data_IF_950739263927
#
_entry.id   IF_950739263927
#
_cell.length_a   1.000
_cell.length_b   1.000
_cell.length_c   1.000
_cell.angle_alpha   90.00
_cell.angle_beta   90.00
_cell.angle_gamma   90.00
#
_symmetry.space_group_name_H-M   'P 1'
#
loop_
_entity.id
_entity.type
_entity.pdbx_description
1 polymer ?
#
# COMPACT_ATOMS: atom_id res chain seq x y z
N UNK A 1 13.94 -6.30 -8.41
CA UNK A 1 12.75 -5.24 -8.28
C UNK A 1 11.52 -5.65 -8.40
N UNK A 2 11.05 -5.84 -9.88
CA UNK A 2 9.92 -6.11 -10.36
C UNK A 2 9.34 -7.53 -9.68
N UNK A 3 9.97 -8.03 -9.70
CA UNK A 3 9.62 -9.70 -8.55
C UNK A 3 9.49 -9.48 -6.92
N UNK A 4 9.98 -8.04 -6.55
CA UNK A 4 9.85 -8.26 -5.24
C UNK A 4 8.49 -7.07 -4.76
N UNK A 5 8.01 -6.38 -5.80
CA UNK A 5 6.91 -5.90 -6.09
C UNK A 5 5.77 -6.82 -6.05
N UNK A 6 6.08 -7.75 -6.92
CA UNK A 6 5.31 -8.81 -7.20
C UNK A 6 4.69 -9.53 -6.37
N UNK A 7 6.08 -10.11 -5.00
CA UNK A 7 5.74 -11.01 -4.03
C UNK A 7 5.69 -9.80 -2.71
N UNK A 8 5.77 -8.40 -2.97
CA UNK A 8 4.61 -7.66 -2.00
C UNK A 8 2.96 -7.84 -2.63
N UNK A 9 3.17 -7.37 -3.83
CA UNK A 9 1.24 -7.94 -4.04
C UNK A 9 0.63 -9.07 -3.40
N UNK A 10 1.34 -10.24 -3.82
CA UNK A 10 0.81 -11.35 -3.64
C UNK A 10 0.92 -11.43 -2.02
N UNK A 11 1.80 -11.26 -1.21
CA UNK A 11 1.01 -11.03 0.01
C UNK A 11 0.43 -9.70 0.18
N UNK A 12 -0.27 -8.39 -0.36
CA UNK A 12 -1.16 -8.26 0.09
C UNK A 12 -2.67 -8.33 -0.39
N UNK A 13 -2.38 -9.50 -1.29
CA UNK A 13 -3.75 -10.12 -2.25
C UNK A 13 -4.47 -11.13 -0.77
N UNK A 14 -3.88 -11.68 0.18
CA UNK A 14 -3.86 -12.22 1.13
C UNK A 14 -4.90 -11.69 2.07
N UNK A 15 -5.20 -9.98 2.25
CA UNK A 15 -5.60 -9.34 3.31
C UNK A 15 -7.20 -8.72 2.69
N UNK A 16 -7.65 -9.08 2.08
CA UNK A 16 -8.88 -9.17 1.69
C UNK A 16 -9.51 -8.11 0.68
N UNK A 17 -8.40 -7.20 0.31
CA UNK A 17 -8.64 -6.18 -0.55
C UNK A 17 -9.27 -6.67 -1.93
N UNK A 18 -10.55 -6.03 -2.62
CA UNK A 18 -10.54 -6.83 -3.81
C UNK A 18 -9.84 -6.47 -4.92
N UNK A 19 -8.97 -5.48 -4.91
CA UNK A 19 -7.90 -5.30 -6.24
C UNK A 19 -6.93 -4.57 -5.25
N UNK A 20 -5.77 -5.34 -5.91
CA UNK A 20 -4.07 -5.17 -5.72
C UNK A 20 -3.55 -4.94 -6.67
N UNK A 21 -3.20 -3.76 -6.83
CA UNK A 21 -1.89 -2.68 -8.24
C UNK A 21 -0.99 -2.30 -7.95
N UNK A 22 -0.44 -2.51 -8.86
CA UNK A 22 1.23 -1.73 -9.27
C UNK A 22 1.04 -0.75 -10.35
N UNK A 23 1.63 0.45 -9.55
CA UNK A 23 2.13 1.68 -9.99
C UNK A 23 1.15 2.81 -10.00
N UNK A 24 0.93 3.74 -10.83
CA UNK A 24 -0.15 4.92 -10.89
C UNK A 24 -1.24 4.50 -12.17
N UNK A 25 -1.98 3.59 -12.12
CA UNK A 25 -2.88 3.35 -13.43
C UNK A 25 -4.25 4.14 -13.25
N UNK A 26 -4.45 5.03 -14.20
CA UNK A 26 -5.70 5.52 -13.78
C UNK A 26 -7.25 4.34 -14.18
N UNK A 27 -8.13 4.96 -13.16
CA UNK A 27 -9.40 4.84 -13.22
C UNK A 27 -9.80 3.48 -11.80
N UNK A 28 -9.30 3.75 -11.05
CA UNK A 28 -10.41 3.20 -9.85
C UNK A 28 -11.68 3.45 -9.85
N UNK A 29 -12.43 2.63 -9.75
CA UNK A 29 -14.01 2.18 -9.92
C UNK A 29 -14.03 2.09 -8.19
N UNK A 30 -15.93 2.24 -7.94
CA UNK A 30 -16.06 2.35 -6.76
C UNK A 30 -16.49 0.65 -6.42
N UNK A 31 -16.38 -0.16 -7.49
CA UNK A 31 -16.87 -1.89 -7.77
C UNK A 31 -15.22 -2.09 -6.85
N UNK A 32 -14.08 -1.26 -7.00
CA UNK A 32 -13.04 -2.02 -6.51
C UNK A 32 -12.57 -1.77 -5.23
N UNK A 33 -13.50 -1.53 -4.46
CA UNK A 33 -12.80 -1.51 -2.75
C UNK A 33 -13.30 -2.19 -2.20
N UNK A 34 -12.61 -2.48 -1.75
CA UNK A 34 -11.32 -1.80 -0.39
C UNK A 34 -10.20 -2.33 -1.52
N UNK A 35 -9.56 -1.12 -2.12
CA UNK A 35 -8.46 -1.63 -3.28
C UNK A 35 -7.29 -1.16 -2.27
N UNK A 36 -6.02 -2.09 -2.73
CA UNK A 36 -4.51 -1.43 -2.33
C UNK A 36 -3.75 -0.91 -3.60
N UNK A 37 -3.12 -0.06 -3.29
CA UNK A 37 -2.02 0.35 -4.87
C UNK A 37 -0.66 0.33 -4.21
N UNK A 38 0.28 -0.09 -4.98
CA UNK A 38 1.89 -0.15 -4.84
C UNK A 38 2.40 0.59 -5.86
N UNK A 39 3.11 1.94 -5.09
CA UNK A 39 3.84 2.72 -6.02
C UNK A 39 5.72 2.78 -5.38
N UNK A 40 5.88 2.36 -6.48
CA UNK A 40 7.72 2.36 -6.07
C UNK A 40 7.77 3.71 -6.05
N UNK A 41 9.05 4.16 -4.83
CA UNK A 41 9.32 5.47 -5.07
C UNK A 41 10.37 5.79 -6.12
N UNK A 42 10.62 6.70 -6.92
CA UNK A 42 11.64 6.82 -7.96
C UNK A 42 12.07 8.43 -7.05
N UNK A 43 13.73 8.22 -7.19
CA UNK A 43 14.19 9.14 -6.43
C UNK A 43 14.70 10.41 -7.33
N UNK A 44 14.71 11.51 -6.65
CA UNK A 44 14.88 12.81 -7.35
C UNK A 44 15.45 12.74 -8.81
N UNK A 45 16.55 11.68 -8.90
CA UNK A 45 17.10 11.63 -10.52
C UNK A 45 16.76 10.85 -11.06
N UNK A 46 15.77 10.17 -11.03
CA UNK A 46 15.05 9.20 -11.75
C UNK A 46 16.04 7.88 -11.58
N UNK A 47 16.74 7.73 -11.39
CA UNK A 47 17.45 6.49 -10.63
C UNK A 47 17.13 5.49 -9.39
N UNK A 48 17.05 4.45 -9.77
CA UNK A 48 16.27 3.25 -8.78
C UNK A 48 17.67 3.59 -7.43
N UNK A 49 17.35 3.51 -6.72
CA UNK A 49 18.89 3.11 -5.61
C UNK A 49 18.62 2.01 -5.47
N UNK A 50 20.00 1.11 -5.92
CA UNK A 50 19.99 -0.15 -5.97
C UNK A 50 19.94 -1.13 -4.71
N UNK A 51 19.92 -0.36 -3.52
CA UNK A 51 20.65 -0.80 -2.18
C UNK A 51 19.24 -1.13 -1.10
N UNK A 52 18.15 -0.18 -1.98
CA UNK A 52 16.80 -0.17 -0.83
C UNK A 52 15.51 0.49 -1.88
N UNK A 53 14.81 -0.30 -1.74
CA UNK A 53 13.31 0.05 -2.30
C UNK A 53 12.62 0.67 -1.49
N UNK A 54 12.27 1.85 -1.48
CA UNK A 54 11.35 2.65 -1.16
C UNK A 54 9.38 2.42 -2.18
N UNK A 55 8.66 2.28 -1.08
CA UNK A 55 7.28 2.41 -1.91
C UNK A 55 6.32 2.69 -1.05
N UNK A 56 5.04 3.20 -1.67
CA UNK A 56 4.05 3.68 -1.17
C UNK A 56 2.65 2.39 -1.26
N UNK A 57 1.92 2.29 -0.43
CA UNK A 57 0.95 1.90 -0.18
C UNK A 57 -0.38 2.31 0.30
N UNK A 58 -0.92 2.50 -0.74
CA UNK A 58 -2.44 3.58 -1.00
C UNK A 58 -3.42 2.45 -0.92
N UNK A 59 -4.40 2.86 0.04
CA UNK A 59 -5.57 2.47 0.91
C UNK A 59 -6.76 2.97 0.49
N UNK A 60 -7.86 2.43 -0.25
CA UNK A 60 -9.35 3.20 -0.33
C UNK A 60 -10.39 2.23 0.14
N UNK A 61 -11.18 2.85 1.22
CA UNK A 61 -12.13 1.95 1.46
C UNK A 61 -13.35 2.76 1.30
N UNK A 62 -14.40 2.62 0.84
CA UNK A 62 -16.04 2.79 0.78
C UNK A 62 -16.30 3.50 1.95
N UNK A 63 -17.02 4.81 1.88
CA UNK A 63 -17.89 5.98 3.18
C UNK A 63 -19.17 4.41 3.37
N UNK A 64 -18.90 4.71 4.53
CA UNK A 64 -20.17 3.62 4.61
C UNK A 64 -21.16 4.60 5.18
N UNK A 65 -22.67 3.88 5.51
CA UNK A 65 -23.85 4.54 5.94
C UNK A 65 -23.38 5.52 7.49
N UNK A 66 -22.53 5.25 8.63
CA UNK A 66 -21.87 5.63 9.55
C UNK A 66 -20.19 5.71 8.79
N UNK A 67 -19.46 7.27 9.82
CA UNK A 67 -18.29 7.56 10.17
C UNK A 67 -17.90 6.12 10.71
N UNK A 68 -18.51 5.76 11.70
CA UNK A 68 -18.18 5.12 12.78
C UNK A 68 -17.45 3.36 12.26
N UNK A 69 -18.19 2.72 11.30
CA UNK A 69 -17.95 1.74 11.14
C UNK A 69 -17.21 1.93 9.45
N UNK A 70 -16.64 3.12 8.76
CA UNK A 70 -15.91 3.41 8.06
C UNK A 70 -14.65 3.26 8.40
N UNK A 71 -14.18 4.32 9.74
CA UNK A 71 -13.47 4.68 10.42
C UNK A 71 -12.61 2.79 10.71
N UNK A 72 -13.54 2.31 11.05
CA UNK A 72 -13.14 0.88 11.96
C UNK A 72 -12.94 0.20 10.69
N UNK A 73 -13.05 -0.18 9.66
CA UNK A 73 -13.28 -0.90 8.31
C UNK A 73 -11.67 -0.41 7.88
N UNK A 74 -11.58 0.83 7.67
CA UNK A 74 -10.38 1.45 7.04
C UNK A 74 -9.50 1.51 8.15
N UNK A 75 -9.35 1.70 9.53
CA UNK A 75 -8.20 1.13 10.03
C UNK A 75 -7.83 -0.13 10.39
N UNK A 76 -8.75 -1.10 10.76
CA UNK A 76 -8.37 -2.47 10.34
C UNK A 76 -7.45 -2.90 9.63
N UNK A 77 -7.93 -2.49 8.51
CA UNK A 77 -7.31 -2.91 6.80
C UNK A 77 -6.00 -2.48 6.90
N UNK A 78 -5.62 -0.90 7.47
CA UNK A 78 -4.15 -0.04 7.79
C UNK A 78 -3.58 -0.79 8.55
N UNK A 79 -4.03 -1.68 9.47
CA UNK A 79 -3.43 -2.59 10.80
C UNK A 79 -3.16 -3.55 10.21
N UNK A 80 -3.90 -4.21 9.09
CA UNK A 80 -3.87 -5.97 8.55
C UNK A 80 -2.49 -5.27 7.62
N UNK A 81 -2.29 -4.40 6.76
CA UNK A 81 -1.33 -3.71 5.97
C UNK A 81 -0.14 -4.12 6.42
N UNK A 82 -0.40 -3.08 7.51
CA UNK A 82 1.15 -3.01 8.14
C UNK A 82 1.91 -4.17 8.93
N UNK A 83 0.96 -4.71 9.31
CA UNK A 83 1.16 -6.34 10.45
C UNK A 83 2.05 -7.50 9.21
N UNK A 84 1.13 -7.18 7.85
CA UNK A 84 1.81 -7.96 6.75
C UNK A 84 3.21 -7.69 6.50
N UNK A 85 3.54 -6.79 5.97
CA UNK A 85 5.00 -6.35 5.65
C UNK A 85 5.92 -5.71 6.48
N UNK A 86 5.38 -5.26 7.87
CA UNK A 86 6.64 -4.82 8.68
C UNK A 86 7.13 -5.79 9.19
N UNK A 87 8.69 -5.98 9.26
CA UNK A 87 9.32 -6.77 9.33
C UNK A 87 9.68 -8.56 8.56
N UNK A 88 8.52 -8.50 7.68
CA UNK A 88 8.22 -9.39 6.49
C UNK A 88 9.54 -9.14 5.55
N UNK A 89 10.59 -10.56 6.00
CA UNK A 89 11.65 -10.90 4.80
C UNK A 89 10.89 -10.70 3.46
N UNK A 90 11.01 -10.51 2.25
CA UNK A 90 11.09 -10.52 0.84
C UNK A 90 11.91 -10.24 0.28
N UNK A 91 12.22 -11.20 -0.24
CA UNK A 91 13.97 -12.16 -0.82
C UNK A 91 14.84 -11.88 -0.21
N UNK A 92 15.98 -11.26 -0.56
CA UNK A 92 16.94 -11.52 0.88
C UNK A 92 16.70 -9.95 1.40
N UNK A 93 15.61 -8.54 1.48
CA UNK A 93 15.84 -7.97 2.27
C UNK A 93 14.52 -8.20 3.27
N UNK A 94 14.59 -7.53 3.97
CA UNK A 94 13.55 -6.95 5.22
C UNK A 94 12.68 -5.85 4.81
N UNK A 95 11.46 -5.71 4.94
CA UNK A 95 10.40 -4.68 4.55
C UNK A 95 10.34 -4.17 5.98
N UNK A 96 10.18 -2.44 6.30
CA UNK A 96 10.12 -1.95 7.15
C UNK A 96 9.02 -0.67 6.93
N UNK A 97 8.14 -0.80 8.05
CA UNK A 97 7.10 0.61 7.72
C UNK A 97 7.81 2.04 8.30
N UNK A 98 7.76 2.74 7.33
CA UNK A 98 8.25 4.04 7.88
C UNK A 98 7.22 5.31 8.20
N UNK A 99 5.98 4.96 7.71
CA UNK A 99 5.05 6.33 8.07
C UNK A 99 3.91 5.89 7.53
N UNK A 100 2.54 6.14 7.78
CA UNK A 100 1.19 6.63 7.20
C UNK A 100 0.86 7.82 7.52
N UNK A 101 0.01 8.36 6.33
CA UNK A 101 -0.55 9.12 6.04
C UNK A 101 -1.89 9.00 6.19
N UNK A 102 -3.16 9.64 6.61
CA UNK A 102 -4.51 10.07 6.62
C UNK A 102 -5.08 11.10 5.96
N UNK A 103 -5.64 10.86 5.09
CA UNK A 103 -6.56 12.15 4.51
C UNK A 103 -5.81 12.74 3.18
N UNK A 104 -4.64 11.92 2.73
CA UNK A 104 -4.11 12.60 1.78
C UNK A 104 -4.87 12.94 0.57
N UNK A 105 -6.07 12.70 -0.18
CA UNK A 105 -6.90 12.94 -1.08
C UNK A 105 -8.31 12.87 -0.42
N UNK A 106 -8.79 13.38 -0.46
CA UNK A 106 -10.80 13.30 -0.22
C UNK A 106 -11.26 12.83 -2.32
N UNK A 107 -11.14 11.75 -2.16
CA UNK A 107 -11.89 11.10 -3.10
C UNK A 107 -13.10 11.07 -2.76
N UNK A 108 -14.21 11.37 -3.81
CA UNK A 108 -15.44 11.44 -3.17
C UNK A 108 -16.01 9.87 -3.06
N UNK A 109 -16.77 10.06 -1.94
CA UNK A 109 -17.06 8.75 -1.62
C UNK A 109 -16.27 7.44 -0.98
N UNK A 110 -14.78 8.10 -0.77
CA UNK A 110 -13.83 7.06 -0.10
C UNK A 110 -13.01 7.76 0.95
N UNK A 111 -12.74 6.94 1.54
CA UNK A 111 -11.60 7.34 2.81
C UNK A 111 -10.41 6.64 2.26
N UNK A 112 -9.47 7.96 2.24
CA UNK A 112 -7.94 7.42 1.92
C UNK A 112 -6.93 7.52 2.66
N UNK A 113 -5.58 6.36 2.41
CA UNK A 113 -4.54 6.56 3.34
C UNK A 113 -3.75 6.37 2.53
N UNK A 114 -2.18 6.43 2.67
CA UNK A 114 -1.21 5.95 2.29
C UNK A 114 -0.18 6.08 3.23
N UNK A 115 0.40 4.30 3.15
CA UNK A 115 1.64 3.74 3.77
C UNK A 115 2.81 4.08 3.05
N UNK A 116 4.41 4.70 3.88
CA UNK A 116 5.71 4.23 3.23
C UNK A 116 6.09 3.01 3.94
N UNK A 117 6.76 2.44 3.28
CA UNK A 117 7.83 1.25 3.41
C UNK A 117 9.31 1.37 2.60
N UNK A 118 9.73 0.68 3.00
CA UNK A 118 11.19 0.48 3.02
C UNK A 118 11.66 -0.81 3.02
N UNK A 119 12.07 -1.72 1.93
CA UNK A 119 12.54 -2.90 1.50
C UNK A 119 14.30 -2.66 1.42
N UNK A 120 15.25 -2.91 2.70
CA UNK A 120 16.11 -2.75 2.55
C UNK A 120 16.67 -4.27 2.70
N UNK A 121 18.18 -4.29 2.15
CA UNK A 121 19.37 -5.22 2.15
C UNK A 121 19.11 -5.94 1.02
N UNK A 122 18.71 -5.56 0.19
CA UNK A 122 18.86 -6.55 -1.18
C UNK A 122 19.63 -6.16 -1.95
N UNK A 123 20.15 -7.53 -1.72
CA UNK A 123 21.28 -8.32 -2.43
C UNK A 123 21.32 -8.75 -3.52
#
# INVERSE_FOLDING_TARGET
MFELLLEIKNILLTIGAKSVELGIEEGISADDTPFIRIVPSVNETGEFNREDLEFEVYIGTDIKETLQETYQEHMDFVVSIKSALHLKQIGTGICYFQRAVFDKDVVKNFKVAMMSFALKDIS
#
